data_IF_640586457498
#
_entry.id   IF_640586457498
#
_cell.length_a   1.000
_cell.length_b   1.000
_cell.length_c   1.000
_cell.angle_alpha   90.00
_cell.angle_beta   90.00
_cell.angle_gamma   90.00
#
_symmetry.space_group_name_H-M   'P 1'
#
loop_
_entity.id
_entity.type
_entity.pdbx_description
1 polymer ?
2 non-polymer ?
3 water ?
#
# COMPACT_ATOMS: atom_id res chain seq x y z
N UNK A 1 17.00 -21.25 18.59
CA UNK A 1 15.56 -20.99 18.33
C UNK A 1 15.12 -21.57 16.98
N UNK A 2 14.12 -20.95 16.37
CA UNK A 2 13.59 -21.42 15.10
C UNK A 2 14.54 -21.25 13.92
N UNK A 3 14.64 -22.30 13.11
CA UNK A 3 15.51 -22.27 11.95
C UNK A 3 14.89 -21.45 10.82
N UNK A 4 15.75 -20.97 9.94
CA UNK A 4 15.29 -20.21 8.80
C UNK A 4 14.36 -21.10 8.00
N UNK A 5 14.74 -22.36 7.85
CA UNK A 5 13.95 -23.31 7.10
C UNK A 5 12.51 -23.38 7.61
N UNK A 6 12.35 -23.50 8.92
CA UNK A 6 11.02 -23.55 9.52
C UNK A 6 10.19 -22.27 9.23
N UNK A 7 10.81 -21.09 9.35
CA UNK A 7 10.10 -19.83 9.10
C UNK A 7 9.65 -19.79 7.64
N UNK A 8 10.57 -20.11 6.74
CA UNK A 8 10.25 -20.11 5.33
C UNK A 8 9.10 -21.08 5.05
N UNK A 9 9.15 -22.26 5.64
CA UNK A 9 8.09 -23.24 5.41
C UNK A 9 6.74 -22.75 5.94
N UNK A 10 6.74 -22.16 7.14
CA UNK A 10 5.51 -21.66 7.71
C UNK A 10 4.88 -20.54 6.86
N UNK A 11 5.67 -19.54 6.48
CA UNK A 11 5.10 -18.45 5.71
C UNK A 11 4.65 -18.91 4.33
N UNK A 12 5.42 -19.82 3.72
CA UNK A 12 5.01 -20.33 2.42
C UNK A 12 3.63 -21.03 2.57
N UNK A 13 3.44 -21.78 3.66
CA UNK A 13 2.16 -22.47 3.87
C UNK A 13 0.99 -21.51 4.03
N UNK A 14 1.23 -20.30 4.51
CA UNK A 14 0.15 -19.33 4.66
C UNK A 14 -0.41 -19.00 3.29
N UNK A 15 0.46 -18.87 2.30
CA UNK A 15 0.02 -18.58 0.94
C UNK A 15 -0.58 -19.84 0.33
N UNK A 16 0.03 -20.99 0.62
CA UNK A 16 -0.48 -22.26 0.10
C UNK A 16 -1.90 -22.47 0.60
N UNK A 17 -2.13 -22.27 1.89
CA UNK A 17 -3.46 -22.46 2.48
C UNK A 17 -4.51 -21.57 1.80
N UNK A 18 -4.12 -20.35 1.44
CA UNK A 18 -5.04 -19.42 0.80
C UNK A 18 -5.22 -19.80 -0.67
N UNK A 19 -4.53 -20.85 -1.10
CA UNK A 19 -4.63 -21.30 -2.48
C UNK A 19 -4.33 -20.20 -3.48
N UNK A 20 -3.29 -19.43 -3.24
CA UNK A 20 -2.92 -18.39 -4.18
C UNK A 20 -1.41 -18.37 -4.31
N UNK A 21 -0.87 -17.46 -5.11
CA UNK A 21 0.56 -17.33 -5.30
C UNK A 21 0.93 -15.94 -4.78
N UNK A 22 1.90 -15.88 -3.87
CA UNK A 22 2.29 -14.59 -3.33
C UNK A 22 3.64 -14.57 -2.65
N UNK A 23 4.09 -13.37 -2.32
CA UNK A 23 5.36 -13.17 -1.66
C UNK A 23 5.18 -12.04 -0.64
N UNK A 24 6.03 -12.03 0.38
CA UNK A 24 6.03 -10.94 1.36
C UNK A 24 7.47 -10.57 1.68
N UNK A 25 7.84 -9.33 1.35
CA UNK A 25 9.18 -8.84 1.57
C UNK A 25 9.24 -8.07 2.90
N UNK A 26 10.22 -8.42 3.72
CA UNK A 26 10.43 -7.77 5.01
C UNK A 26 11.76 -7.03 4.93
N UNK A 27 11.84 -5.83 5.47
CA UNK A 27 13.09 -5.09 5.44
C UNK A 27 13.50 -4.73 6.86
N UNK A 28 14.74 -5.06 7.21
CA UNK A 28 15.29 -4.77 8.53
C UNK A 28 16.56 -3.98 8.26
N UNK A 29 16.51 -2.69 8.62
CA UNK A 29 17.63 -1.83 8.35
C UNK A 29 17.74 -1.74 6.83
N UNK A 30 18.85 -2.23 6.27
CA UNK A 30 19.02 -2.22 4.82
C UNK A 30 18.83 -3.59 4.18
N UNK A 31 18.56 -4.63 4.98
CA UNK A 31 18.42 -5.99 4.45
C UNK A 31 17.00 -6.43 4.09
N UNK A 32 16.83 -6.91 2.86
CA UNK A 32 15.54 -7.40 2.38
C UNK A 32 15.44 -8.90 2.58
N UNK A 33 14.27 -9.38 3.01
CA UNK A 33 14.04 -10.82 3.19
C UNK A 33 12.75 -11.17 2.47
N UNK A 34 12.85 -12.10 1.54
CA UNK A 34 11.71 -12.53 0.73
C UNK A 34 11.12 -13.86 1.21
N UNK A 35 9.82 -13.86 1.56
CA UNK A 35 9.15 -15.07 2.01
C UNK A 35 7.90 -15.33 1.17
N UNK A 36 7.32 -16.53 1.30
CA UNK A 36 6.11 -16.82 0.53
C UNK A 36 6.20 -18.09 -0.31
N UNK A 37 5.25 -18.27 -1.22
CA UNK A 37 5.23 -19.46 -2.07
C UNK A 37 5.50 -19.16 -3.56
N UNK A 38 5.92 -17.94 -3.88
CA UNK A 38 6.22 -17.58 -5.26
C UNK A 38 7.22 -16.43 -5.24
N UNK A 39 8.41 -16.74 -4.74
CA UNK A 39 9.50 -15.77 -4.57
C UNK A 39 9.88 -14.91 -5.76
N UNK A 40 9.73 -15.44 -6.97
CA UNK A 40 10.06 -14.68 -8.17
C UNK A 40 9.15 -13.45 -8.38
N UNK A 41 8.02 -13.38 -7.68
CA UNK A 41 7.16 -12.22 -7.80
C UNK A 41 7.87 -10.97 -7.21
N UNK A 42 8.90 -11.18 -6.40
CA UNK A 42 9.63 -10.08 -5.75
C UNK A 42 10.08 -8.96 -6.68
N UNK A 43 10.55 -9.29 -7.88
CA UNK A 43 10.99 -8.24 -8.79
C UNK A 43 10.15 -8.09 -10.05
N UNK A 44 8.91 -8.56 -10.00
CA UNK A 44 8.01 -8.39 -11.13
C UNK A 44 7.12 -7.18 -10.89
N UNK A 45 6.78 -6.48 -11.96
CA UNK A 45 5.94 -5.28 -11.87
C UNK A 45 4.45 -5.58 -11.93
N UNK A 46 3.68 -4.87 -11.10
CA UNK A 46 2.22 -4.99 -11.08
C UNK A 46 1.68 -3.59 -10.89
N UNK A 47 0.38 -3.40 -11.14
CA UNK A 47 -0.19 -2.08 -10.94
C UNK A 47 -0.24 -1.95 -9.42
N UNK A 48 -0.01 -0.73 -8.89
CA UNK A 48 -0.03 -0.53 -7.44
C UNK A 48 -1.41 -0.52 -6.81
N UNK A 49 -2.43 -0.35 -7.64
CA UNK A 49 -3.82 -0.29 -7.18
C UNK A 49 -3.88 0.74 -6.04
N UNK A 50 -4.71 0.49 -5.03
CA UNK A 50 -4.87 1.44 -3.93
C UNK A 50 -3.62 1.81 -3.12
N UNK A 51 -2.51 1.09 -3.30
CA UNK A 51 -1.31 1.46 -2.54
C UNK A 51 -0.87 2.84 -2.99
N UNK A 52 -1.21 3.20 -4.23
CA UNK A 52 -0.85 4.50 -4.75
C UNK A 52 -1.47 5.63 -3.94
N UNK A 53 -2.57 5.35 -3.23
CA UNK A 53 -3.20 6.39 -2.44
C UNK A 53 -2.22 7.06 -1.51
N UNK A 54 -1.26 6.30 -1.01
CA UNK A 54 -0.26 6.87 -0.10
C UNK A 54 0.47 8.03 -0.78
N UNK A 55 0.87 7.81 -2.02
CA UNK A 55 1.59 8.83 -2.76
C UNK A 55 0.66 9.92 -3.28
N UNK A 56 -0.57 9.54 -3.66
CA UNK A 56 -1.55 10.49 -4.17
C UNK A 56 -1.73 11.54 -3.06
N UNK A 57 -1.93 11.05 -1.83
CA UNK A 57 -2.13 11.93 -0.69
C UNK A 57 -0.92 12.86 -0.46
N UNK A 58 0.28 12.29 -0.47
CA UNK A 58 1.51 13.07 -0.28
C UNK A 58 1.55 14.23 -1.29
N UNK A 59 1.35 13.88 -2.54
CA UNK A 59 1.35 14.85 -3.62
C UNK A 59 0.27 15.92 -3.46
N UNK A 60 -0.96 15.49 -3.22
CA UNK A 60 -2.05 16.44 -3.06
C UNK A 60 -1.82 17.43 -1.93
N UNK A 61 -1.39 16.94 -0.78
CA UNK A 61 -1.15 17.78 0.38
C UNK A 61 0.03 18.74 0.16
N UNK A 62 1.12 18.22 -0.39
CA UNK A 62 2.30 19.02 -0.65
C UNK A 62 2.04 20.15 -1.62
N UNK A 63 1.25 19.86 -2.65
CA UNK A 63 0.95 20.83 -3.69
C UNK A 63 -0.31 21.64 -3.42
N UNK A 64 -0.74 21.62 -2.15
CA UNK A 64 -1.91 22.34 -1.70
C UNK A 64 -3.22 22.07 -2.43
N UNK A 65 -3.41 20.82 -2.86
CA UNK A 65 -4.65 20.48 -3.54
C UNK A 65 -5.70 20.07 -2.53
N UNK A 66 -5.31 20.02 -1.25
CA UNK A 66 -6.22 19.65 -0.18
C UNK A 66 -5.53 19.77 1.17
N UNK A 67 -6.31 19.60 2.23
CA UNK A 67 -5.79 19.66 3.59
C UNK A 67 -6.29 18.41 4.28
N UNK A 68 -5.73 18.08 5.44
CA UNK A 68 -6.14 16.89 6.15
C UNK A 68 -7.50 17.03 6.84
N UNK A 69 -8.06 18.23 6.84
CA UNK A 69 -9.37 18.44 7.47
C UNK A 69 -10.49 18.63 6.46
N UNK A 70 -10.12 18.94 5.23
CA UNK A 70 -11.10 19.15 4.17
C UNK A 70 -12.00 17.94 4.02
N UNK A 71 -13.30 18.19 3.91
CA UNK A 71 -14.25 17.12 3.74
C UNK A 71 -14.63 17.06 2.26
N UNK A 72 -14.35 15.92 1.62
CA UNK A 72 -14.70 15.72 0.23
C UNK A 72 -16.16 15.24 0.24
N UNK A 73 -17.06 16.03 -0.32
CA UNK A 73 -18.46 15.66 -0.31
C UNK A 73 -18.86 14.64 -1.37
N UNK A 74 -19.70 13.71 -0.94
CA UNK A 74 -20.22 12.68 -1.83
C UNK A 74 -21.13 13.44 -2.82
N UNK A 75 -20.96 13.21 -4.12
CA UNK A 75 -21.77 13.91 -5.10
C UNK A 75 -23.19 13.36 -5.25
N UNK A 76 -23.52 12.37 -4.41
CA UNK A 76 -24.84 11.79 -4.45
C UNK A 76 -25.04 10.68 -5.47
N UNK A 77 -24.04 10.42 -6.32
CA UNK A 77 -24.18 9.37 -7.32
C UNK A 77 -23.80 8.00 -6.76
N UNK A 78 -24.52 6.97 -7.23
CA UNK A 78 -24.30 5.60 -6.79
C UNK A 78 -22.83 5.21 -6.88
N UNK A 79 -22.33 4.59 -5.83
CA UNK A 79 -20.94 4.15 -5.82
C UNK A 79 -20.86 2.64 -5.64
N UNK A 80 -19.72 2.06 -6.01
CA UNK A 80 -19.52 0.63 -5.91
C UNK A 80 -19.94 0.08 -4.54
N UNK A 81 -19.61 0.81 -3.49
CA UNK A 81 -19.93 0.38 -2.12
C UNK A 81 -20.67 1.48 -1.38
N UNK A 82 -21.66 1.11 -0.57
CA UNK A 82 -22.45 2.07 0.22
C UNK A 82 -21.55 2.83 1.19
N UNK A 83 -20.47 2.20 1.62
CA UNK A 83 -19.54 2.83 2.55
C UNK A 83 -18.86 4.05 1.92
N UNK A 84 -18.84 4.12 0.59
CA UNK A 84 -18.22 5.25 -0.10
C UNK A 84 -19.20 6.38 -0.38
N UNK A 85 -20.49 6.14 -0.12
CA UNK A 85 -21.50 7.16 -0.36
C UNK A 85 -21.67 8.12 0.81
N UNK A 86 -20.59 8.79 1.18
CA UNK A 86 -20.60 9.73 2.28
C UNK A 86 -19.46 10.71 2.09
N UNK A 87 -19.48 11.76 2.89
CA UNK A 87 -18.48 12.82 2.85
C UNK A 87 -17.32 12.38 3.74
N UNK A 88 -16.09 12.53 3.25
CA UNK A 88 -14.95 12.13 4.05
C UNK A 88 -13.69 12.92 3.78
N UNK A 89 -12.77 12.82 4.74
CA UNK A 89 -11.48 13.48 4.64
C UNK A 89 -10.58 12.49 3.91
N UNK A 90 -9.38 12.95 3.58
CA UNK A 90 -8.37 12.15 2.92
C UNK A 90 -8.07 10.92 3.77
N UNK A 91 -7.91 11.12 5.08
CA UNK A 91 -7.62 10.03 5.98
C UNK A 91 -8.74 8.99 6.05
N UNK A 92 -9.99 9.44 6.06
CA UNK A 92 -11.13 8.51 6.11
C UNK A 92 -11.19 7.74 4.80
N UNK A 93 -10.92 8.45 3.70
CA UNK A 93 -10.94 7.82 2.39
C UNK A 93 -9.80 6.80 2.28
N UNK A 94 -8.70 7.06 2.98
CA UNK A 94 -7.55 6.15 2.96
C UNK A 94 -7.95 4.83 3.62
N UNK A 95 -8.57 4.94 4.79
CA UNK A 95 -9.01 3.78 5.55
C UNK A 95 -10.12 3.00 4.86
N UNK A 96 -10.97 3.70 4.12
CA UNK A 96 -12.06 3.07 3.42
C UNK A 96 -11.71 2.70 1.99
N UNK A 97 -10.50 3.04 1.55
CA UNK A 97 -10.09 2.77 0.17
C UNK A 97 -11.05 3.44 -0.81
N UNK A 98 -11.57 4.60 -0.41
CA UNK A 98 -12.52 5.37 -1.23
C UNK A 98 -11.90 5.95 -2.50
N UNK A 99 -11.88 5.15 -3.57
CA UNK A 99 -11.32 5.56 -4.85
C UNK A 99 -11.88 6.88 -5.40
N UNK A 100 -13.19 7.11 -5.26
CA UNK A 100 -13.75 8.36 -5.77
C UNK A 100 -13.10 9.61 -5.20
N UNK A 101 -12.75 9.57 -3.91
CA UNK A 101 -12.11 10.72 -3.29
C UNK A 101 -10.73 10.94 -3.90
N UNK A 102 -9.97 9.85 -4.03
CA UNK A 102 -8.64 9.98 -4.57
C UNK A 102 -8.61 10.25 -6.06
N UNK A 103 -9.70 9.96 -6.75
CA UNK A 103 -9.77 10.27 -8.18
C UNK A 103 -10.00 11.78 -8.31
N UNK A 104 -10.74 12.34 -7.36
CA UNK A 104 -11.00 13.77 -7.34
C UNK A 104 -9.69 14.49 -7.01
N UNK A 105 -8.95 13.95 -6.04
CA UNK A 105 -7.68 14.56 -5.66
C UNK A 105 -6.72 14.51 -6.87
N UNK A 106 -6.68 13.37 -7.57
CA UNK A 106 -5.81 13.25 -8.74
C UNK A 106 -6.22 14.30 -9.78
N UNK A 107 -7.52 14.45 -10.00
CA UNK A 107 -7.99 15.44 -10.98
C UNK A 107 -7.61 16.86 -10.57
N UNK A 108 -7.58 17.14 -9.27
CA UNK A 108 -7.20 18.46 -8.79
C UNK A 108 -5.73 18.68 -9.08
N UNK A 109 -4.91 17.66 -8.81
CA UNK A 109 -3.48 17.76 -9.06
C UNK A 109 -3.26 17.99 -10.56
N UNK A 110 -3.96 17.23 -11.40
CA UNK A 110 -3.80 17.41 -12.84
C UNK A 110 -2.74 16.50 -13.44
N UNK A 111 -2.95 16.05 -14.68
CA UNK A 111 -2.00 15.15 -15.33
C UNK A 111 -0.56 15.63 -15.30
N UNK A 112 -0.33 16.85 -15.76
CA UNK A 112 1.03 17.40 -15.80
C UNK A 112 1.74 17.43 -14.44
N UNK A 113 1.08 17.95 -13.42
CA UNK A 113 1.70 18.01 -12.10
C UNK A 113 1.92 16.60 -11.57
N UNK A 114 0.93 15.73 -11.81
CA UNK A 114 1.01 14.36 -11.33
C UNK A 114 2.17 13.60 -11.94
N UNK A 115 2.32 13.65 -13.26
CA UNK A 115 3.43 12.96 -13.92
C UNK A 115 4.77 13.46 -13.42
N UNK A 116 4.84 14.76 -13.22
CA UNK A 116 6.05 15.41 -12.74
C UNK A 116 6.37 15.01 -11.30
N UNK A 117 5.34 14.87 -10.48
CA UNK A 117 5.56 14.50 -9.08
C UNK A 117 5.88 13.01 -8.93
N UNK A 118 5.23 12.16 -9.72
CA UNK A 118 5.50 10.72 -9.65
C UNK A 118 6.94 10.47 -10.12
N UNK A 119 7.37 11.21 -11.14
CA UNK A 119 8.72 11.13 -11.70
C UNK A 119 9.71 11.57 -10.61
N UNK A 120 9.41 12.69 -9.95
CA UNK A 120 10.27 13.23 -8.91
C UNK A 120 10.48 12.25 -7.76
N UNK A 121 9.42 11.55 -7.38
CA UNK A 121 9.51 10.60 -6.27
C UNK A 121 10.09 9.26 -6.73
N UNK A 122 10.15 9.06 -8.06
CA UNK A 122 10.70 7.83 -8.61
C UNK A 122 9.94 6.58 -8.15
N UNK A 123 8.61 6.66 -8.23
CA UNK A 123 7.73 5.58 -7.83
C UNK A 123 7.55 4.57 -8.96
N UNK A 124 7.92 3.31 -8.73
CA UNK A 124 7.78 2.27 -9.74
C UNK A 124 8.40 2.61 -11.06
N UNK A 125 7.67 2.34 -12.15
CA UNK A 125 8.20 2.65 -13.48
C UNK A 125 7.91 4.13 -13.80
N UNK A 126 7.36 4.83 -12.81
CA UNK A 126 7.05 6.26 -12.90
C UNK A 126 6.23 6.74 -14.09
N UNK A 127 5.59 5.84 -14.84
CA UNK A 127 4.81 6.27 -15.99
C UNK A 127 3.29 6.27 -15.71
N UNK A 128 2.66 7.43 -15.77
CA UNK A 128 1.23 7.51 -15.50
C UNK A 128 0.37 7.63 -16.76
N UNK A 129 1.03 7.73 -17.92
CA UNK A 129 0.27 7.82 -19.16
C UNK A 129 -0.51 9.09 -19.37
N UNK A 130 -1.71 8.96 -19.93
CA UNK A 130 -2.55 10.12 -20.24
C UNK A 130 -3.85 10.24 -19.47
N UNK A 131 -4.17 9.25 -18.63
CA UNK A 131 -5.41 9.30 -17.84
C UNK A 131 -5.08 9.55 -16.38
N UNK A 132 -5.18 10.80 -15.94
CA UNK A 132 -4.86 11.15 -14.56
C UNK A 132 -5.70 10.47 -13.48
N UNK A 133 -6.86 9.92 -13.84
CA UNK A 133 -7.70 9.30 -12.82
C UNK A 133 -7.81 7.79 -12.70
N UNK A 134 -6.97 7.04 -13.41
CA UNK A 134 -7.02 5.59 -13.28
C UNK A 134 -5.71 4.88 -13.62
N UNK A 135 -4.63 5.65 -13.78
CA UNK A 135 -3.34 5.08 -14.14
C UNK A 135 -2.76 4.09 -13.12
N UNK A 136 -3.18 4.21 -11.86
CA UNK A 136 -2.66 3.33 -10.82
C UNK A 136 -3.52 2.09 -10.66
N UNK A 137 -4.64 2.06 -11.38
CA UNK A 137 -5.58 0.96 -11.31
C UNK A 137 -5.48 -0.01 -12.50
N UNK A 138 -5.23 0.51 -13.69
CA UNK A 138 -5.17 -0.33 -14.88
C UNK A 138 -3.91 -0.17 -15.71
N UNK A 139 -2.94 0.56 -15.19
CA UNK A 139 -1.71 0.78 -15.93
C UNK A 139 -1.82 2.16 -16.56
N UNK A 140 -0.73 2.68 -17.16
CA UNK A 140 0.58 2.05 -17.30
C UNK A 140 1.49 2.05 -16.08
N UNK A 141 1.07 2.68 -14.99
CA UNK A 141 1.93 2.70 -13.82
C UNK A 141 2.02 1.30 -13.20
N UNK A 142 3.25 0.87 -12.91
CA UNK A 142 3.51 -0.43 -12.29
C UNK A 142 4.65 -0.31 -11.29
N UNK A 143 4.71 -1.26 -10.37
CA UNK A 143 5.74 -1.23 -9.34
C UNK A 143 5.98 -2.66 -8.83
N UNK A 144 7.20 -2.94 -8.39
CA UNK A 144 7.51 -4.28 -7.90
C UNK A 144 7.39 -4.31 -6.39
N UNK A 145 7.24 -5.50 -5.82
CA UNK A 145 7.12 -5.67 -4.37
C UNK A 145 8.38 -5.12 -3.66
N UNK A 146 9.54 -5.24 -4.30
CA UNK A 146 10.78 -4.71 -3.72
C UNK A 146 10.68 -3.17 -3.66
N UNK A 147 10.26 -2.54 -4.75
CA UNK A 147 10.11 -1.10 -4.76
C UNK A 147 9.06 -0.64 -3.74
N UNK A 148 7.99 -1.45 -3.56
CA UNK A 148 6.95 -1.07 -2.60
C UNK A 148 7.44 -1.11 -1.16
N UNK A 149 8.21 -2.14 -0.79
CA UNK A 149 8.71 -2.19 0.58
C UNK A 149 9.74 -1.09 0.80
N UNK A 150 10.48 -0.71 -0.25
CA UNK A 150 11.45 0.37 -0.15
C UNK A 150 10.71 1.71 -0.03
N UNK A 151 9.57 1.84 -0.71
CA UNK A 151 8.79 3.06 -0.61
C UNK A 151 8.26 3.17 0.82
N UNK A 152 7.81 2.05 1.38
CA UNK A 152 7.31 2.04 2.74
C UNK A 152 8.44 2.41 3.71
N UNK A 153 9.64 1.89 3.43
CA UNK A 153 10.81 2.16 4.27
C UNK A 153 11.09 3.66 4.28
N UNK A 154 11.11 4.27 3.11
CA UNK A 154 11.33 5.70 2.97
C UNK A 154 10.30 6.55 3.71
N UNK A 155 9.02 6.22 3.55
CA UNK A 155 7.94 6.98 4.21
C UNK A 155 8.01 6.81 5.72
N UNK A 156 8.22 5.58 6.15
CA UNK A 156 8.30 5.29 7.58
C UNK A 156 9.40 6.13 8.23
N UNK A 157 10.50 6.35 7.52
CA UNK A 157 11.60 7.11 8.07
C UNK A 157 11.66 8.56 7.57
N UNK A 158 10.58 9.03 6.95
CA UNK A 158 10.52 10.39 6.43
C UNK A 158 11.59 10.75 5.41
N UNK A 159 11.98 9.78 4.59
CA UNK A 159 13.01 10.04 3.57
C UNK A 159 12.46 10.50 2.24
N UNK A 160 11.17 10.38 2.02
CA UNK A 160 10.60 10.83 0.76
C UNK A 160 10.85 12.34 0.62
N UNK A 161 10.91 12.84 -0.62
CA UNK A 161 11.14 14.27 -0.85
C UNK A 161 9.91 15.17 -0.67
N UNK A 162 9.37 15.17 0.54
CA UNK A 162 8.21 15.98 0.91
C UNK A 162 8.49 16.53 2.33
N UNK A 163 7.85 17.63 2.68
CA UNK A 163 8.02 18.20 4.01
C UNK A 163 7.77 17.13 5.06
N UNK A 164 8.47 17.22 6.18
CA UNK A 164 8.31 16.26 7.25
C UNK A 164 6.87 16.23 7.76
N UNK A 165 6.21 17.37 7.73
CA UNK A 165 4.83 17.48 8.17
C UNK A 165 3.88 16.71 7.24
N UNK A 166 4.10 16.84 5.94
CA UNK A 166 3.28 16.14 4.98
C UNK A 166 3.38 14.63 5.20
N UNK A 167 4.61 14.12 5.32
CA UNK A 167 4.83 12.70 5.52
C UNK A 167 4.18 12.24 6.82
N UNK A 168 4.32 13.05 7.87
CA UNK A 168 3.72 12.70 9.15
C UNK A 168 2.20 12.68 9.06
N UNK A 169 1.63 13.60 8.29
CA UNK A 169 0.18 13.66 8.13
C UNK A 169 -0.34 12.38 7.47
N UNK A 170 0.33 11.94 6.41
CA UNK A 170 -0.08 10.75 5.70
C UNK A 170 0.13 9.47 6.51
N UNK A 171 1.22 9.41 7.26
CA UNK A 171 1.45 8.22 8.06
C UNK A 171 0.35 8.05 9.10
N UNK A 172 -0.14 9.14 9.67
CA UNK A 172 -1.19 9.06 10.67
C UNK A 172 -2.44 8.45 10.05
N UNK A 173 -2.57 8.57 8.74
CA UNK A 173 -3.73 8.04 8.03
C UNK A 173 -3.65 6.55 7.83
N UNK A 174 -2.47 5.98 8.01
CA UNK A 174 -2.27 4.56 7.75
C UNK A 174 -2.30 3.57 8.91
N UNK A 175 -2.59 4.02 10.12
CA UNK A 175 -2.61 3.09 11.26
C UNK A 175 -3.80 2.15 11.14
N UNK A 176 -3.55 0.87 10.91
CA UNK A 176 -4.65 -0.07 10.79
C UNK A 176 -4.71 -1.10 11.91
N UNK A 177 -3.70 -1.13 12.78
CA UNK A 177 -3.74 -2.10 13.86
C UNK A 177 -2.67 -1.94 14.92
N UNK A 178 -3.02 -2.36 16.13
CA UNK A 178 -2.11 -2.33 17.26
C UNK A 178 -2.09 -3.74 17.84
N UNK A 179 -0.89 -4.27 18.05
CA UNK A 179 -0.72 -5.61 18.58
C UNK A 179 0.46 -5.68 19.53
N UNK A 180 0.18 -6.03 20.79
CA UNK A 180 1.22 -6.19 21.80
C UNK A 180 2.23 -5.05 21.84
N UNK A 181 1.76 -3.81 21.95
CA UNK A 181 2.67 -2.69 21.99
C UNK A 181 3.26 -2.32 20.64
N UNK A 182 2.85 -3.05 19.60
CA UNK A 182 3.32 -2.78 18.25
C UNK A 182 2.21 -2.12 17.44
N UNK A 183 2.59 -1.17 16.59
CA UNK A 183 1.62 -0.49 15.75
C UNK A 183 1.87 -0.84 14.30
N UNK A 184 0.82 -1.26 13.59
CA UNK A 184 0.95 -1.60 12.19
C UNK A 184 0.35 -0.54 11.27
N UNK A 185 1.21 0.07 10.45
CA UNK A 185 0.79 1.08 9.48
C UNK A 185 0.83 0.41 8.12
N UNK A 186 -0.25 0.51 7.36
CA UNK A 186 -0.27 -0.11 6.03
C UNK A 186 -1.45 0.31 5.17
N UNK A 187 -1.31 0.10 3.87
CA UNK A 187 -2.37 0.39 2.92
C UNK A 187 -2.55 -0.87 2.08
N UNK A 188 -3.79 -1.30 1.91
CA UNK A 188 -4.07 -2.47 1.12
C UNK A 188 -4.29 -2.04 -0.33
N UNK A 189 -4.37 -3.02 -1.20
CA UNK A 189 -4.59 -2.73 -2.60
C UNK A 189 -5.14 -3.96 -3.29
N UNK A 190 -5.98 -3.75 -4.28
CA UNK A 190 -6.57 -4.83 -5.04
C UNK A 190 -6.82 -4.34 -6.46
N UNK A 191 -6.00 -4.78 -7.41
CA UNK A 191 -6.20 -4.38 -8.77
C UNK A 191 -7.21 -5.32 -9.39
N UNK A 192 -8.48 -4.92 -9.39
CA UNK A 192 -9.54 -5.77 -9.95
C UNK A 192 -9.71 -5.51 -11.44
N UNK A 193 -9.22 -4.36 -11.91
CA UNK A 193 -9.35 -4.02 -13.31
C UNK A 193 -8.18 -4.51 -14.15
N UNK A 194 -7.51 -5.55 -13.65
CA UNK A 194 -6.37 -6.12 -14.36
C UNK A 194 -6.45 -7.64 -14.25
N UNK A 195 -5.85 -8.35 -15.20
CA UNK A 195 -5.87 -9.81 -15.15
C UNK A 195 -4.46 -10.36 -15.40
N UNK A 196 -3.96 -11.18 -14.47
CA UNK A 196 -4.68 -11.58 -13.25
C UNK A 196 -4.77 -10.40 -12.28
N UNK A 197 -5.60 -10.56 -11.25
CA UNK A 197 -5.77 -9.52 -10.26
C UNK A 197 -4.66 -9.58 -9.22
N UNK A 198 -4.14 -8.42 -8.84
CA UNK A 198 -3.08 -8.37 -7.86
C UNK A 198 -3.61 -7.85 -6.52
N UNK A 199 -3.07 -8.38 -5.43
CA UNK A 199 -3.46 -7.95 -4.09
C UNK A 199 -2.21 -7.43 -3.38
N UNK A 200 -2.36 -6.36 -2.59
CA UNK A 200 -1.22 -5.77 -1.88
C UNK A 200 -1.58 -5.41 -0.43
N UNK A 201 -0.56 -5.34 0.42
CA UNK A 201 -0.70 -4.85 1.79
C UNK A 201 0.72 -4.37 2.08
N UNK A 202 0.93 -3.06 1.91
CA UNK A 202 2.23 -2.47 2.12
C UNK A 202 2.24 -1.51 3.31
N UNK A 203 3.30 -1.55 4.09
CA UNK A 203 3.40 -0.69 5.24
C UNK A 203 4.61 -1.00 6.08
N UNK A 204 4.46 -0.91 7.39
CA UNK A 204 5.55 -1.21 8.29
C UNK A 204 5.01 -1.38 9.70
N UNK A 205 5.81 -2.03 10.53
CA UNK A 205 5.44 -2.25 11.91
C UNK A 205 6.30 -1.30 12.73
N UNK A 206 5.71 -0.67 13.74
CA UNK A 206 6.47 0.20 14.61
C UNK A 206 6.46 -0.51 15.95
N UNK A 207 7.62 -1.01 16.34
CA UNK A 207 7.75 -1.75 17.59
C UNK A 207 7.92 -0.78 18.75
N UNK A 208 7.54 -1.23 19.95
CA UNK A 208 7.63 -0.42 21.15
C UNK A 208 8.93 0.37 21.22
N UNK A 209 10.05 -0.32 21.02
CA UNK A 209 11.36 0.33 21.06
C UNK A 209 11.53 1.41 20.00
N UNK A 210 10.50 1.67 19.21
CA UNK A 210 10.60 2.69 18.18
C UNK A 210 11.17 2.24 16.85
N UNK A 211 11.68 1.01 16.77
CA UNK A 211 12.21 0.51 15.51
C UNK A 211 11.09 0.25 14.52
N UNK A 212 11.33 0.54 13.24
CA UNK A 212 10.33 0.33 12.20
C UNK A 212 10.76 -0.76 11.23
N UNK A 213 9.89 -1.73 11.01
CA UNK A 213 10.17 -2.83 10.10
C UNK A 213 9.19 -2.83 8.94
N UNK A 214 9.61 -2.30 7.79
CA UNK A 214 8.79 -2.22 6.58
C UNK A 214 8.49 -3.60 5.99
N UNK A 215 7.37 -3.69 5.26
CA UNK A 215 6.99 -4.93 4.61
C UNK A 215 6.08 -4.65 3.42
N UNK A 216 5.96 -5.64 2.55
CA UNK A 216 5.09 -5.55 1.39
C UNK A 216 4.66 -6.94 0.98
N UNK A 217 3.36 -7.21 1.14
CA UNK A 217 2.79 -8.48 0.75
C UNK A 217 2.17 -8.27 -0.64
N UNK A 218 2.41 -9.22 -1.53
CA UNK A 218 1.89 -9.15 -2.89
C UNK A 218 1.45 -10.55 -3.30
N UNK A 219 0.18 -10.70 -3.67
CA UNK A 219 -0.32 -12.00 -4.08
C UNK A 219 -1.35 -11.87 -5.21
N UNK A 220 -1.72 -13.00 -5.81
CA UNK A 220 -2.71 -12.97 -6.88
C UNK A 220 -4.10 -13.11 -6.25
N UNK A 221 -4.98 -12.15 -6.50
CA UNK A 221 -6.34 -12.23 -5.95
C UNK A 221 -7.21 -13.03 -6.91
N UNK A 222 -8.05 -13.90 -6.35
CA UNK A 222 -8.95 -14.75 -7.13
C UNK A 222 -10.39 -14.53 -6.70
N UNK A 223 -11.34 -14.78 -7.59
CA UNK A 223 -12.76 -14.61 -7.27
C UNK A 223 -13.16 -15.53 -6.13
N UNK A 224 -13.97 -14.99 -5.21
CA UNK A 224 -14.40 -15.76 -4.07
C UNK A 224 -13.37 -15.68 -2.97
N UNK A 225 -12.43 -14.75 -3.14
CA UNK A 225 -11.36 -14.56 -2.17
C UNK A 225 -11.64 -13.29 -1.39
N UNK A 226 -11.48 -13.37 -0.07
CA UNK A 226 -11.71 -12.22 0.79
C UNK A 226 -10.50 -11.29 0.85
N UNK A 227 -10.77 -9.99 0.86
CA UNK A 227 -9.70 -9.01 0.92
C UNK A 227 -8.88 -9.13 2.19
N UNK A 228 -9.54 -9.57 3.26
CA UNK A 228 -8.89 -9.73 4.55
C UNK A 228 -7.86 -10.87 4.57
N UNK A 229 -7.77 -11.63 3.48
CA UNK A 229 -6.80 -12.71 3.41
C UNK A 229 -5.41 -12.06 3.36
N UNK A 230 -5.34 -10.87 2.76
CA UNK A 230 -4.09 -10.15 2.65
C UNK A 230 -3.60 -9.79 4.05
N UNK A 231 -4.54 -9.36 4.89
CA UNK A 231 -4.22 -9.00 6.26
C UNK A 231 -3.87 -10.19 7.13
N UNK A 232 -4.62 -11.29 6.99
CA UNK A 232 -4.37 -12.49 7.78
C UNK A 232 -3.00 -13.07 7.51
N UNK A 233 -2.65 -13.20 6.24
CA UNK A 233 -1.36 -13.77 5.90
C UNK A 233 -0.23 -12.84 6.35
N UNK A 234 -0.46 -11.53 6.28
CA UNK A 234 0.56 -10.59 6.70
C UNK A 234 0.79 -10.68 8.22
N UNK A 235 -0.31 -10.69 8.98
CA UNK A 235 -0.21 -10.77 10.43
C UNK A 235 0.45 -12.08 10.88
N UNK A 236 0.05 -13.20 10.27
CA UNK A 236 0.64 -14.49 10.62
C UNK A 236 2.14 -14.52 10.32
N UNK A 237 2.54 -13.94 9.19
CA UNK A 237 3.95 -13.91 8.79
C UNK A 237 4.76 -13.06 9.76
N UNK A 238 4.27 -11.86 10.03
CA UNK A 238 4.93 -10.94 10.94
C UNK A 238 5.08 -11.58 12.31
N UNK A 239 4.05 -12.28 12.76
CA UNK A 239 4.08 -12.93 14.05
C UNK A 239 5.01 -14.13 14.04
N UNK A 240 4.97 -14.93 12.98
CA UNK A 240 5.85 -16.09 12.89
C UNK A 240 7.31 -15.69 12.97
N UNK A 241 7.62 -14.51 12.45
CA UNK A 241 8.99 -14.01 12.46
C UNK A 241 9.31 -13.25 13.74
N UNK A 242 8.32 -13.08 14.61
CA UNK A 242 8.55 -12.37 15.85
C UNK A 242 8.60 -10.84 15.71
N UNK A 243 8.12 -10.32 14.58
CA UNK A 243 8.10 -8.88 14.35
C UNK A 243 7.03 -8.23 15.22
N UNK A 244 5.93 -8.95 15.42
CA UNK A 244 4.84 -8.47 16.27
C UNK A 244 4.44 -9.60 17.20
X LIG B 1 -13.13 -0.04 -7.59
X LIG B 1 -11.76 0.54 -7.42
X LIG B 1 -10.93 0.05 -6.29
X LIG B 1 -9.60 0.41 -5.87
X LIG B 1 -9.28 -0.31 -4.77
X LIG B 1 -10.46 -1.25 -4.37
X LIG B 1 -12.80 -1.53 -5.56
X LIG B 1 -13.65 -1.08 -6.65
X LIG B 1 -7.93 -0.29 -3.90
X LIG B 1 -11.01 -2.16 -1.87
X LIG B 1 -12.45 -2.75 -1.82
X LIG B 1 -9.94 -2.97 -0.99
X LIG B 1 -10.15 -4.53 -1.07
X LIG B 1 -10.05 -2.50 0.50
X LIG B 1 -13.93 1.32 -9.67
X LIG B 1 -12.42 2.68 -11.08
X LIG B 1 -11.48 -0.93 -5.44
X LIG B 1 -10.53 -2.15 -3.29
X LIG B 1 -12.75 1.48 -10.42
X LIG B 1 -7.11 -1.09 -4.81
X LIG B 1 -13.06 -3.12 -2.80
X LIG B 1 -13.17 -2.89 -0.51
X LIG B 1 -7.27 -3.15 -0.61
X LIG B 1 -8.01 -0.98 -1.83
X LIG B 1 -13.90 0.44 -8.63
X LIG B 1 -14.97 1.94 -9.92
X LIG B 1 -8.24 -2.64 -1.61
#
# INVERSE_FOLDING_TARGET
>A
HISSQQHEKAIKSYFDEAQTQGVIIIKEGKNLSTYGNALARANKEYVPASTFKMLNALIGLENHKATTNEIFKWDGKKRTYPMWEKDMTLGEAMALSAVPVYQELARRTGLELMQKEVKRVNFGNTNIGTQVDNFWLVGPLKITPVQEVNFADDLAHNRLPFKLETQEEVKKMLLIKEVNGSKIYAKSGWGMGVTPQVGWLTGWVEQANGKKIPFSLNLEMKEGMSGSIRNEITYKSLENLGII
>B hetero
1 MXS C1 C2 C3 C4 C5 C6 C7 C8 C9 C10 C11 C12 C13 C14 C15 C16 N1 N2 O6 O1 O2 O3 O4 O5 N3 O7 S1
#
